data_IF_331028905693
#
_entry.id   IF_331028905693
#
_cell.length_a   1.000
_cell.length_b   1.000
_cell.length_c   1.000
_cell.angle_alpha   90.00
_cell.angle_beta   90.00
_cell.angle_gamma   90.00
#
_symmetry.space_group_name_H-M   'P 1'
#
loop_
_entity.id
_entity.type
_entity.pdbx_description
1 polymer ?
#
# COMPACT_ATOMS: atom_id res chain seq x y z
N UNK A 1 37.38 -1.50 36.98
CA UNK A 1 36.89 -2.56 36.42
C UNK A 1 35.32 -2.89 36.55
N UNK A 2 34.88 -2.21 37.67
CA UNK A 2 33.58 -1.87 37.81
C UNK A 2 32.61 -1.32 37.11
N UNK A 3 32.90 -0.23 36.87
CA UNK A 3 31.72 1.09 35.99
C UNK A 3 31.98 0.20 34.59
N UNK A 4 32.56 -0.08 33.85
CA UNK A 4 32.81 -0.67 32.79
C UNK A 4 31.12 -1.96 32.26
N UNK A 5 31.02 -2.74 33.13
CA UNK A 5 30.38 -3.88 33.26
C UNK A 5 28.71 -3.57 33.27
N UNK A 6 28.56 -2.42 34.11
CA UNK A 6 27.57 -1.86 34.35
C UNK A 6 26.98 -1.00 32.98
N UNK A 7 27.86 -0.04 32.53
CA UNK A 7 27.42 0.04 31.46
C UNK A 7 26.89 -0.80 29.87
N UNK A 8 27.59 -1.37 29.74
CA UNK A 8 27.16 -3.14 28.96
C UNK A 8 25.84 -3.35 29.43
N UNK A 9 25.92 -3.69 30.27
CA UNK A 9 24.31 -4.22 30.95
C UNK A 9 22.85 -3.59 30.79
N UNK A 10 23.68 -1.93 31.04
CA UNK A 10 22.54 -0.92 30.31
C UNK A 10 21.82 -0.43 28.64
N UNK A 11 23.18 -0.74 28.08
CA UNK A 11 23.26 -1.13 26.46
C UNK A 11 22.24 -2.31 25.78
N UNK A 12 22.93 -3.69 26.41
CA UNK A 12 22.23 -4.88 26.02
C UNK A 12 20.33 -4.62 26.14
N UNK A 13 20.20 -3.70 27.41
CA UNK A 13 18.87 -4.25 27.71
C UNK A 13 17.67 -3.17 27.15
N UNK A 14 18.52 -2.01 26.77
CA UNK A 14 18.24 -0.95 25.48
C UNK A 14 17.91 -2.06 24.39
N UNK A 15 18.84 -1.75 23.95
CA UNK A 15 18.63 -2.89 22.55
C UNK A 15 18.17 -3.99 22.56
N UNK A 16 17.53 -4.69 23.25
CA UNK A 16 16.67 -5.99 23.68
C UNK A 16 15.32 -5.07 23.41
N UNK A 17 14.46 -4.13 24.32
CA UNK A 17 13.66 -3.41 24.49
C UNK A 17 13.08 -2.73 23.10
N UNK A 18 14.17 -2.29 22.60
CA UNK A 18 13.85 -1.54 21.37
C UNK A 18 13.03 -2.92 19.70
N UNK A 19 14.39 -3.84 20.22
CA UNK A 19 13.66 -4.44 19.52
C UNK A 19 12.59 -5.66 19.24
N UNK A 20 12.20 -5.33 20.80
CA UNK A 20 11.07 -6.24 21.44
C UNK A 20 9.57 -4.90 20.40
N UNK A 21 10.20 -3.75 21.03
CA UNK A 21 8.99 -2.44 20.68
C UNK A 21 8.97 -2.45 19.14
N UNK A 22 10.11 -3.29 18.07
CA UNK A 22 10.12 -3.00 16.52
C UNK A 22 9.16 -4.26 16.13
N UNK A 23 9.40 -5.75 17.20
CA UNK A 23 8.56 -6.50 17.03
C UNK A 23 7.34 -6.37 17.02
N UNK A 24 6.45 -5.79 18.02
CA UNK A 24 5.11 -5.32 18.01
C UNK A 24 4.70 -4.54 17.19
N UNK A 25 5.62 -3.23 16.92
CA UNK A 25 4.84 -2.78 15.86
C UNK A 25 4.50 -3.01 14.64
N UNK A 26 5.84 -3.93 14.39
CA UNK A 26 5.80 -5.19 12.79
C UNK A 26 4.21 -6.10 13.18
N UNK A 27 4.00 -6.59 14.17
CA UNK A 27 2.86 -7.22 14.03
C UNK A 27 1.17 -7.05 14.09
N UNK A 28 1.29 -5.41 14.62
CA UNK A 28 0.11 -4.61 14.63
C UNK A 28 0.13 -4.42 13.57
N UNK A 29 1.38 -3.87 12.65
CA UNK A 29 0.68 -3.06 11.50
C UNK A 29 0.54 -4.58 10.57
N UNK A 30 1.28 -5.81 10.51
CA UNK A 30 0.59 -7.18 10.01
C UNK A 30 -0.81 -7.11 9.85
N UNK A 31 -1.72 -7.32 11.05
CA UNK A 31 -2.84 -7.57 11.85
C UNK A 31 -3.77 -6.35 10.92
N UNK A 32 -3.33 -5.21 11.05
CA UNK A 32 -4.09 -4.07 10.15
C UNK A 32 -4.09 -4.11 9.03
N UNK A 33 -3.02 -4.55 8.45
CA UNK A 33 -2.75 -4.89 7.14
C UNK A 33 -3.69 -6.25 6.26
N UNK A 34 -4.28 -7.34 7.33
CA UNK A 34 -4.79 -8.39 7.41
C UNK A 34 -6.27 -8.04 7.47
N UNK A 35 -6.92 -6.72 8.28
CA UNK A 35 -7.73 -6.71 8.34
C UNK A 35 -8.74 -6.01 6.72
N UNK A 36 -7.50 -4.95 6.89
CA UNK A 36 -7.62 -4.44 5.25
C UNK A 36 -7.71 -5.62 4.24
N UNK A 37 -7.04 -6.70 3.87
CA UNK A 37 -7.20 -7.30 3.05
C UNK A 37 -8.77 -8.28 3.13
N UNK A 38 -8.99 -8.85 4.25
CA UNK A 38 -10.32 -8.98 4.31
C UNK A 38 -11.62 -8.45 3.90
N UNK A 39 -11.56 -6.87 4.47
CA UNK A 39 -12.59 -6.00 4.11
C UNK A 39 -12.54 -5.69 2.60
N UNK A 40 -11.02 -5.95 1.69
CA UNK A 40 -11.21 -6.08 0.33
C UNK A 40 -11.53 -6.55 -0.59
N UNK A 41 -11.33 -8.45 0.10
CA UNK A 41 -11.68 -9.74 -0.34
C UNK A 41 -13.02 -9.60 -0.59
N UNK A 42 -14.09 -8.99 0.64
CA UNK A 42 -14.98 -9.28 0.78
C UNK A 42 -16.03 -8.39 0.16
N UNK A 43 -15.45 -6.81 0.07
CA UNK A 43 -15.76 -5.80 -1.14
C UNK A 43 -15.78 -6.48 -2.89
N UNK A 44 -14.19 -7.27 -2.82
CA UNK A 44 -14.51 -7.57 -4.63
C UNK A 44 -15.45 -8.58 -4.91
N UNK A 45 -16.05 -9.47 -3.55
CA UNK A 45 -16.29 -10.78 -3.72
C UNK A 45 -18.16 -10.11 -4.19
N UNK A 46 -18.20 -9.10 -3.34
CA UNK A 46 -19.89 -8.29 -3.56
C UNK A 46 -19.86 -8.09 -4.73
N UNK A 47 -18.77 -6.83 -5.37
CA UNK A 47 -18.66 -6.58 -6.64
C UNK A 47 -19.05 -7.47 -7.62
N UNK A 48 -18.16 -8.33 -7.58
CA UNK A 48 -18.59 -9.68 -8.36
C UNK A 48 -19.94 -9.98 -8.50
N UNK A 49 -20.29 -10.72 -7.47
CA UNK A 49 -21.70 -11.22 -7.37
C UNK A 49 -22.67 -10.16 -7.94
N UNK A 50 -22.73 -9.30 -7.37
CA UNK A 50 -23.49 -8.03 -8.41
C UNK A 50 -22.99 -7.78 -10.07
N UNK A 51 -22.08 -7.90 -10.55
CA UNK A 51 -21.73 -7.86 -12.12
C UNK A 51 -22.19 -9.12 -12.72
N UNK A 52 -22.05 -10.27 -11.81
CA UNK A 52 -22.84 -11.97 -12.27
C UNK A 52 -24.18 -11.61 -12.21
N UNK A 53 -24.78 -11.13 -10.80
CA UNK A 53 -26.86 -11.44 -10.90
C UNK A 53 -26.72 -10.46 -11.59
N UNK A 54 -26.51 -8.96 -12.30
CA UNK A 54 -27.31 -7.83 -12.47
C UNK A 54 -26.65 -7.46 -14.13
N UNK A 55 -25.61 -7.90 -14.41
CA UNK A 55 -25.15 -8.01 -15.66
C UNK A 55 -24.48 -9.36 -16.49
N UNK A 56 -24.86 -10.58 -16.06
CA UNK A 56 -24.62 -11.53 -16.59
C UNK A 56 -23.02 -12.10 -17.07
N UNK A 57 -22.01 -11.35 -16.61
CA UNK A 57 -20.68 -11.55 -16.79
C UNK A 57 -20.41 -13.17 -16.24
N UNK A 58 -19.34 -13.54 -16.86
CA UNK A 58 -19.01 -14.76 -16.75
C UNK A 58 -17.31 -14.89 -16.15
N UNK A 59 -16.99 -15.70 -15.33
CA UNK A 59 -15.59 -15.45 -14.69
C UNK A 59 -14.70 -15.76 -16.08
N UNK A 60 -15.26 -16.26 -16.78
CA UNK A 60 -14.06 -15.77 -18.22
C UNK A 60 -13.56 -14.57 -18.55
N UNK A 61 -14.62 -13.19 -18.20
CA UNK A 61 -14.77 -11.76 -18.89
C UNK A 61 -13.96 -11.39 -17.59
N UNK A 62 -14.36 -11.62 -16.19
CA UNK A 62 -13.36 -11.54 -15.19
C UNK A 62 -11.82 -11.54 -15.52
N UNK A 63 -11.65 -12.85 -15.65
CA UNK A 63 -10.32 -12.94 -16.13
C UNK A 63 -9.39 -12.34 -17.05
N UNK A 64 -10.42 -12.14 -18.60
CA UNK A 64 -9.60 -11.53 -19.69
C UNK A 64 -9.78 -9.68 -18.59
N UNK A 65 -10.58 -9.19 -18.01
CA UNK A 65 -10.37 -7.85 -17.61
C UNK A 65 -9.25 -7.61 -16.74
N UNK A 66 -9.21 -8.71 -15.85
CA UNK A 66 -7.65 -8.49 -14.90
C UNK A 66 -6.74 -8.63 -15.60
N UNK A 67 -6.72 -9.55 -16.80
CA UNK A 67 -5.40 -9.56 -17.69
C UNK A 67 -5.07 -8.14 -18.14
N UNK A 68 -6.25 -7.46 -18.79
CA UNK A 68 -6.05 -6.02 -19.15
C UNK A 68 -5.63 -4.85 -18.35
N UNK A 69 -6.18 -5.26 -17.37
CA UNK A 69 -5.71 -4.12 -16.32
C UNK A 69 -4.18 -4.52 -16.03
N UNK A 70 -3.64 -5.22 -15.71
CA UNK A 70 -2.37 -5.74 -15.53
C UNK A 70 -1.88 -5.34 -16.75
N UNK A 71 -2.07 -5.78 -18.18
CA UNK A 71 -1.17 -5.27 -19.09
C UNK A 71 -1.09 -3.52 -19.29
N UNK A 72 -1.86 -2.88 -18.13
CA UNK A 72 -1.96 -1.56 -18.65
C UNK A 72 -0.59 -0.54 -18.07
N UNK A 73 -0.05 -1.38 -17.51
CA UNK A 73 1.54 -0.39 -16.94
C UNK A 73 2.51 -1.17 -17.92
N UNK A 74 2.30 -1.69 -18.85
CA UNK A 74 3.53 -2.16 -19.84
C UNK A 74 4.07 -3.92 -19.44
N UNK A 75 3.65 -4.03 -18.17
CA UNK A 75 4.07 -5.11 -17.38
C UNK A 75 2.72 -6.24 -17.10
N UNK A 76 2.61 -7.44 -17.88
CA UNK A 76 2.02 -8.36 -17.19
C UNK A 76 3.02 -9.26 -16.11
N UNK A 77 2.87 -8.92 -14.47
CA UNK A 77 3.62 -9.06 -13.74
C UNK A 77 2.62 -9.84 -12.36
N UNK A 78 1.17 -9.72 -12.61
CA UNK A 78 -0.14 -9.66 -11.73
C UNK A 78 -0.06 -8.92 -10.38
N UNK A 79 0.78 -7.77 -11.10
CA UNK A 79 0.85 -6.19 -9.99
C UNK A 79 0.45 -5.45 -10.79
N UNK A 80 -0.41 -4.28 -9.76
CA UNK A 80 -0.55 -2.87 -10.09
C UNK A 80 0.95 -1.64 -10.04
N UNK A 81 1.90 -1.97 -11.38
CA UNK A 81 2.71 -0.88 -10.63
C UNK A 81 2.39 0.67 -10.35
N UNK A 82 2.85 0.83 -9.74
CA UNK A 82 2.92 2.30 -9.70
C UNK A 82 3.68 3.34 -10.43
N UNK A 83 2.47 4.26 -10.80
CA UNK A 83 3.46 4.97 -11.76
C UNK A 83 3.71 5.88 -10.78
N UNK A 84 5.13 6.43 -11.09
CA UNK A 84 4.86 7.94 -10.68
C UNK A 84 4.68 9.04 -11.28
N UNK A 85 3.90 9.56 -9.76
CA UNK A 85 3.64 10.62 -10.79
C UNK A 85 4.03 11.88 -10.74
N UNK A 86 3.66 12.81 -11.75
CA UNK A 86 4.45 13.76 -11.89
C UNK A 86 3.19 15.53 -11.82
N UNK A 87 3.63 16.14 -11.09
CA UNK A 87 2.84 17.15 -10.90
C UNK A 87 2.36 17.66 -12.71
N UNK A 88 1.12 18.19 -12.88
CA UNK A 88 0.54 18.24 -14.41
C UNK A 88 0.93 19.83 -14.05
N UNK A 89 1.69 20.40 -13.37
CA UNK A 89 1.75 22.20 -13.73
C UNK A 89 3.65 22.25 -13.52
N UNK A 90 4.62 21.23 -12.14
CA UNK A 90 5.35 21.87 -12.32
C UNK A 90 6.41 20.34 -12.92
N UNK A 91 5.53 19.28 -13.21
CA UNK A 91 6.55 18.25 -13.72
C UNK A 91 7.04 17.89 -12.87
N UNK A 92 7.43 17.77 -11.72
CA UNK A 92 8.25 17.24 -10.81
C UNK A 92 7.57 16.24 -9.99
N UNK A 93 8.10 15.10 -9.95
CA UNK A 93 7.56 13.76 -8.72
C UNK A 93 7.07 14.17 -7.20
N UNK A 94 5.80 13.65 -7.76
CA UNK A 94 4.32 14.09 -6.30
C UNK A 94 5.46 13.30 -4.89
N UNK A 95 5.61 14.01 -4.01
CA UNK A 95 5.76 13.33 -2.81
C UNK A 95 4.87 12.52 -2.10
N UNK A 96 3.21 12.22 -2.89
CA UNK A 96 1.93 11.80 -1.90
C UNK A 96 1.47 11.61 -2.49
N UNK A 97 0.87 10.62 -2.85
CA UNK A 97 -0.31 10.43 -4.20
C UNK A 97 -1.42 10.90 -3.69
N UNK A 98 -1.97 10.96 -2.25
CA UNK A 98 -3.08 11.36 -1.90
C UNK A 98 -3.03 13.10 -1.43
N UNK A 99 -1.98 13.25 -1.90
CA UNK A 99 -2.11 15.18 -1.87
C UNK A 99 -2.85 15.78 -2.89
N UNK A 100 -3.62 16.18 -2.59
CA UNK A 100 -4.61 17.26 -3.83
C UNK A 100 -3.34 18.35 -3.99
N UNK A 101 -2.60 18.73 -3.33
CA UNK A 101 -1.62 19.78 -3.58
C UNK A 101 -0.27 19.40 -3.66
N UNK A 102 0.12 20.12 -4.91
CA UNK A 102 1.77 19.85 -5.19
C UNK A 102 2.92 20.37 -4.21
N UNK A 103 3.55 19.22 -3.60
CA UNK A 103 4.33 19.60 -2.24
C UNK A 103 5.72 20.82 -3.05
N UNK A 104 6.18 20.96 -4.76
CA UNK A 104 6.87 21.77 -4.92
C UNK A 104 6.54 23.00 -5.52
N UNK A 105 5.45 22.95 -6.24
CA UNK A 105 4.74 24.03 -6.66
C UNK A 105 3.39 24.86 -5.65
N UNK A 106 3.14 24.51 -5.18
CA UNK A 106 1.62 24.47 -4.29
C UNK A 106 0.54 24.50 -4.78
N UNK A 107 0.40 23.99 -6.32
CA UNK A 107 -1.42 24.51 -7.46
C UNK A 107 -1.38 22.92 -6.61
N UNK A 108 -3.01 23.03 -6.34
CA UNK A 108 -4.36 21.93 -6.14
C UNK A 108 -4.34 21.36 -7.49
N UNK A 109 -4.66 20.36 -7.58
CA UNK A 109 -4.86 19.42 -8.44
C UNK A 109 -6.19 18.33 -8.51
N UNK A 110 -7.30 18.01 -9.38
CA UNK A 110 -8.36 17.64 -8.90
C UNK A 110 -7.84 16.27 -9.94
N UNK A 111 -8.31 15.28 -9.28
CA UNK A 111 -7.85 13.37 -9.79
C UNK A 111 -6.84 13.16 -9.79
N UNK A 112 -7.01 11.87 -9.23
CA UNK A 112 -5.63 10.94 -9.23
C UNK A 112 -6.80 9.31 -9.46
N UNK A 113 -6.85 8.69 -10.48
CA UNK A 113 -8.10 8.08 -10.40
C UNK A 113 -7.48 6.71 -9.26
N UNK A 114 -7.77 6.55 -8.10
CA UNK A 114 -7.39 5.33 -7.36
C UNK A 114 -5.98 5.70 -6.78
#
# INVERSE_FOLDING_TARGET
>A
MLSFIVSQSSTSSLAARDAANSARAAETAVFSIEQRLDALELACAGLWDLLKTKHGYTDDDLAAAIHQVDARDGKVDGKITRVDMACPHCHRKLLTRNSNRCAWCGEAFTNMPF
#
